data_IF_102246362617
#
_entry.id   IF_102246362617
#
_cell.length_a   1.000
_cell.length_b   1.000
_cell.length_c   1.000
_cell.angle_alpha   90.00
_cell.angle_beta   90.00
_cell.angle_gamma   90.00
#
_symmetry.space_group_name_H-M   'P 1'
#
loop_
_entity.id
_entity.type
_entity.pdbx_description
1 polymer ?
#
# COMPACT_ATOMS: atom_id res chain seq x y z
N UNK A 1 -4.10 -14.41 10.30
CA UNK A 1 -4.24 -13.05 11.05
C UNK A 1 -3.54 -11.73 11.22
N UNK A 2 -4.04 -10.88 11.12
CA UNK A 2 -3.27 -9.77 11.22
C UNK A 2 -3.02 -9.26 11.77
N UNK A 3 -1.28 -8.44 11.86
CA UNK A 3 -0.54 -7.08 12.53
C UNK A 3 -1.66 -6.00 12.94
N UNK A 4 -1.81 -5.81 13.99
CA UNK A 4 -2.48 -4.16 14.67
C UNK A 4 -1.83 -3.09 13.75
N UNK A 5 -2.66 -2.16 12.99
CA UNK A 5 -2.04 -0.99 12.56
C UNK A 5 -0.79 -0.22 13.66
N UNK A 6 -1.49 0.01 14.80
CA UNK A 6 -0.56 0.33 16.08
C UNK A 6 0.76 -0.31 15.74
N UNK A 7 0.95 -1.24 16.05
CA UNK A 7 2.04 -2.18 16.16
C UNK A 7 2.71 -1.94 15.03
N UNK A 8 2.72 -2.43 13.72
CA UNK A 8 2.89 -1.65 12.71
C UNK A 8 3.58 -0.67 12.85
N UNK A 9 3.03 0.67 13.09
CA UNK A 9 3.26 2.07 12.70
C UNK A 9 4.29 2.41 13.79
N UNK A 10 4.34 2.07 15.33
CA UNK A 10 5.46 1.73 16.11
C UNK A 10 6.23 0.93 15.94
N UNK A 11 6.08 -0.10 15.39
CA UNK A 11 7.38 -0.71 14.46
C UNK A 11 8.25 0.26 13.63
N UNK A 12 7.60 0.67 12.54
CA UNK A 12 7.87 1.42 11.37
C UNK A 12 8.90 3.15 12.13
N UNK A 13 7.77 3.30 13.71
CA UNK A 13 8.45 4.81 14.16
C UNK A 13 10.16 4.42 14.76
N UNK A 14 10.23 2.67 15.41
CA UNK A 14 11.44 2.60 15.60
C UNK A 14 12.83 2.58 15.11
N UNK A 15 14.07 2.79 15.44
CA UNK A 15 14.87 3.09 14.54
C UNK A 15 15.34 1.77 13.71
N UNK A 16 15.03 0.70 14.21
CA UNK A 16 15.34 -0.47 13.19
C UNK A 16 14.24 -0.07 11.78
N UNK A 17 12.61 0.01 11.98
CA UNK A 17 11.67 0.57 11.11
C UNK A 17 12.10 1.82 10.35
N UNK A 18 12.43 3.05 10.93
CA UNK A 18 13.49 3.55 9.75
C UNK A 18 14.05 2.88 8.65
N UNK A 19 14.99 2.60 9.56
CA UNK A 19 16.27 1.67 8.30
C UNK A 19 15.51 0.82 7.68
N UNK A 20 14.48 0.21 7.73
CA UNK A 20 13.98 -1.02 6.90
C UNK A 20 13.54 -0.19 6.08
N UNK A 21 12.33 1.03 6.67
CA UNK A 21 12.05 1.95 5.27
C UNK A 21 12.40 2.65 4.39
N UNK A 22 13.77 3.12 4.90
CA UNK A 22 14.95 3.72 3.83
C UNK A 22 15.38 2.44 2.82
N UNK A 23 15.95 1.91 3.27
CA UNK A 23 16.56 0.90 2.36
C UNK A 23 15.09 -0.11 1.60
N UNK A 24 14.09 -0.10 2.02
CA UNK A 24 12.78 -0.70 0.52
C UNK A 24 12.57 0.41 -0.11
N UNK A 25 12.53 1.38 0.67
CA UNK A 25 11.69 2.57 -0.22
C UNK A 25 12.96 2.87 -1.22
N UNK A 26 14.18 2.53 -1.32
CA UNK A 26 15.16 2.78 -2.43
C UNK A 26 15.03 2.12 -3.11
N UNK A 27 14.72 0.67 -2.94
CA UNK A 27 14.62 -1.13 -4.06
C UNK A 27 13.18 -0.33 -4.56
N UNK A 28 11.81 0.09 -4.21
CA UNK A 28 10.65 1.10 -4.93
C UNK A 28 10.98 1.56 -6.10
N UNK A 29 11.73 3.02 -5.53
CA UNK A 29 12.01 3.95 -6.32
C UNK A 29 13.05 3.61 -7.53
N UNK A 30 13.80 2.42 -7.24
CA UNK A 30 14.74 1.80 -8.51
C UNK A 30 13.75 1.11 -9.52
N UNK A 31 13.20 0.21 -8.96
CA UNK A 31 12.34 -0.45 -9.62
C UNK A 31 10.77 0.51 -10.57
N UNK A 32 10.38 1.26 -9.82
CA UNK A 32 9.25 2.60 -10.61
C UNK A 32 9.91 3.88 -9.81
N UNK A 33 10.95 3.99 -11.25
CA UNK A 33 11.74 5.34 -11.14
C UNK A 33 10.97 6.86 -11.33
N UNK A 34 9.54 6.33 -12.14
CA UNK A 34 9.09 7.53 -12.59
C UNK A 34 7.47 6.87 -12.46
N UNK A 35 6.58 7.86 -11.73
CA UNK A 35 4.95 7.48 -11.23
C UNK A 35 4.31 8.75 -12.14
N UNK A 36 4.88 9.62 -12.93
CA UNK A 36 4.01 10.71 -13.49
C UNK A 36 2.47 10.24 -14.38
N UNK A 37 1.94 10.97 -14.00
CA UNK A 37 0.46 10.67 -14.45
C UNK A 37 0.01 9.76 -14.24
N UNK A 38 0.64 8.79 -13.09
CA UNK A 38 0.23 7.43 -12.67
C UNK A 38 -0.54 7.06 -11.69
N UNK A 39 -1.69 6.81 -11.44
CA UNK A 39 -2.39 6.46 -9.91
C UNK A 39 -2.08 5.10 -9.49
N UNK A 40 -1.76 5.34 -7.97
CA UNK A 40 -0.81 4.62 -7.24
C UNK A 40 -2.08 3.84 -5.91
N UNK A 41 -2.00 2.53 -5.75
CA UNK A 41 -2.91 2.02 -4.51
C UNK A 41 -1.86 1.62 -3.59
N UNK A 42 -1.95 1.67 -2.48
CA UNK A 42 -0.93 1.03 -1.43
C UNK A 42 -2.45 0.20 -0.79
N UNK A 43 -2.27 -0.76 -0.80
CA UNK A 43 -2.71 -2.03 0.16
C UNK A 43 -2.12 -2.73 1.25
N UNK A 44 -2.55 -2.38 2.39
CA UNK A 44 -1.99 -3.51 3.55
C UNK A 44 -1.58 -1.69 4.18
N UNK A 45 -0.13 -2.38 4.72
CA UNK A 45 0.21 -0.93 5.79
C UNK A 45 1.27 -0.15 4.69
N UNK A 46 1.16 0.14 3.38
CA UNK A 46 1.88 1.09 2.38
C UNK A 46 2.78 2.33 3.06
N UNK A 47 1.67 3.07 3.87
CA UNK A 47 2.11 3.98 4.05
C UNK A 47 3.63 4.87 4.27
N UNK A 48 4.20 3.65 4.88
CA UNK A 48 5.99 3.91 4.67
C UNK A 48 7.01 4.76 3.95
N UNK A 49 6.30 3.85 2.72
CA UNK A 49 6.21 3.89 1.28
C UNK A 49 5.84 5.38 0.65
N UNK A 50 5.00 5.08 0.84
CA UNK A 50 4.16 6.04 -0.35
C UNK A 50 4.15 7.44 -0.26
N UNK A 51 4.71 8.04 0.95
CA UNK A 51 4.86 9.34 1.29
C UNK A 51 6.00 9.86 0.38
N UNK A 52 6.77 9.04 -0.22
CA UNK A 52 7.79 9.05 -1.13
C UNK A 52 8.15 8.81 -2.46
N UNK A 53 6.61 8.24 -2.49
CA UNK A 53 5.82 8.29 -3.83
C UNK A 53 4.71 9.16 -4.38
N UNK A 54 4.60 9.77 -3.21
CA UNK A 54 3.53 10.61 -3.67
C UNK A 54 3.56 12.09 -4.33
N UNK A 55 4.92 12.76 -4.58
CA UNK A 55 6.04 14.31 -4.91
C UNK A 55 5.46 13.74 -6.80
N UNK A 56 5.78 12.59 -7.14
CA UNK A 56 5.86 12.25 -8.63
C UNK A 56 4.45 11.76 -9.31
N UNK A 57 3.30 11.07 -8.48
CA UNK A 57 2.17 10.72 -8.88
C UNK A 57 1.27 11.59 -8.86
N UNK A 58 -0.03 11.38 -9.99
CA UNK A 58 -1.28 12.13 -10.01
C UNK A 58 -2.32 11.81 -9.04
N UNK A 59 -2.25 10.87 -8.39
CA UNK A 59 -3.27 9.97 -7.45
C UNK A 59 -2.88 9.33 -6.33
N UNK A 60 -2.21 9.26 -5.20
CA UNK A 60 -1.92 8.33 -4.46
C UNK A 60 -3.45 7.73 -2.99
N UNK A 61 -3.71 6.85 -3.41
CA UNK A 61 -4.62 6.59 -2.01
C UNK A 61 -3.45 5.36 -1.15
N UNK A 62 -4.48 4.85 -0.27
CA UNK A 62 -3.85 4.19 0.98
C UNK A 62 -5.20 3.25 1.38
N UNK A 63 -5.04 1.98 1.10
CA UNK A 63 -6.36 1.20 1.70
C UNK A 63 -5.95 0.39 2.80
N UNK A 64 -6.84 0.11 3.61
CA UNK A 64 -5.93 -0.50 5.16
C UNK A 64 -7.08 -1.55 5.18
N UNK A 65 -6.67 -3.19 5.36
CA UNK A 65 -8.06 -4.00 5.47
C UNK A 65 -8.55 -3.89 6.88
N UNK A 66 -10.02 -3.88 6.93
CA UNK A 66 -10.18 -4.22 8.22
C UNK A 66 -10.03 -4.61 9.24
N UNK A 67 -9.59 -5.99 9.22
CA UNK A 67 -8.92 -6.69 10.26
C UNK A 67 -7.56 -6.02 10.88
N UNK A 68 -6.59 -5.33 9.74
CA UNK A 68 -5.50 -4.65 10.49
C UNK A 68 -5.89 -3.32 10.83
N UNK A 69 -6.84 -2.77 10.93
CA UNK A 69 -7.18 -1.23 11.55
C UNK A 69 -6.71 0.19 10.80
N UNK A 70 -6.97 0.99 10.40
CA UNK A 70 -6.62 2.11 10.05
C UNK A 70 -6.20 3.06 10.69
N UNK A 71 -5.25 4.09 9.99
CA UNK A 71 -4.02 5.23 10.83
C UNK A 71 -4.69 6.55 9.50
N UNK A 72 -4.94 7.22 10.42
CA UNK A 72 -5.01 9.00 9.38
C UNK A 72 -3.55 8.44 8.62
N UNK A 73 -3.84 9.30 7.15
CA UNK A 73 -2.71 9.54 5.94
C UNK A 73 -3.57 9.94 5.08
N UNK A 74 -2.44 11.17 4.51
CA UNK A 74 -0.92 11.61 5.58
C UNK A 74 -1.31 12.08 6.34
N UNK A 75 0.05 12.33 7.28
CA UNK A 75 0.39 13.41 8.70
C UNK A 75 0.13 14.75 8.13
N UNK A 76 -1.25 15.63 8.53
CA UNK A 76 -1.13 17.09 8.09
C UNK A 76 -1.52 17.61 7.26
N UNK A 77 -2.29 16.59 6.35
CA UNK A 77 -3.15 16.60 5.18
C UNK A 77 -4.10 16.40 4.72
N UNK A 78 -4.89 16.59 4.06
CA UNK A 78 -6.31 16.15 3.84
C UNK A 78 -6.55 14.43 4.08
N UNK A 79 -7.13 13.45 4.19
CA UNK A 79 -7.20 12.13 4.19
C UNK A 79 -6.52 11.49 3.10
N UNK A 80 -6.00 10.48 2.67
CA UNK A 80 -6.14 9.96 1.13
C UNK A 80 -5.78 8.42 1.60
N UNK A 81 -6.67 7.89 2.77
CA UNK A 81 -6.93 6.64 3.76
C UNK A 81 -8.33 6.41 3.56
N UNK A 82 -7.95 4.84 3.59
CA UNK A 82 -9.54 4.10 3.95
C UNK A 82 -9.46 2.66 4.51
N UNK A 83 -10.47 2.51 5.49
CA UNK A 83 -10.58 1.34 5.81
C UNK A 83 -11.38 0.45 5.15
N UNK A 84 -10.66 -0.91 4.76
CA UNK A 84 -11.85 -1.51 3.61
C UNK A 84 -11.35 -3.01 3.18
N UNK A 85 -12.96 -3.80 3.06
CA UNK A 85 -12.66 -5.46 2.61
C UNK A 85 -11.01 -5.38 1.67
N UNK A 86 -10.66 -6.28 1.60
CA UNK A 86 -9.60 -6.33 0.94
C UNK A 86 -9.89 -7.25 -0.15
N UNK A 87 -11.38 -8.11 -0.09
CA UNK A 87 -11.94 -9.06 -1.46
C UNK A 87 -12.70 -7.72 -1.94
N UNK A 88 -13.15 -6.80 -1.29
CA UNK A 88 -14.68 -5.99 -2.34
C UNK A 88 -13.38 -4.58 -2.23
N UNK A 89 -13.02 -4.13 -2.80
CA UNK A 89 -11.78 -2.06 -2.93
C UNK A 89 -13.05 -1.59 -3.43
N UNK A 90 -13.35 -0.51 -2.95
CA UNK A 90 -14.54 0.58 -3.77
C UNK A 90 -13.30 1.05 -4.62
N UNK A 91 -13.30 0.77 -5.35
CA UNK A 91 -12.45 1.16 -6.71
C UNK A 91 -12.91 0.40 -7.78
N UNK A 92 -13.30 1.34 -9.29
CA UNK A 92 -13.77 1.10 -10.14
C UNK A 92 -12.47 -0.12 -11.18
N UNK A 93 -12.89 -0.89 -11.98
CA UNK A 93 -12.24 -1.68 -12.76
C UNK A 93 -11.31 -1.18 -13.56
N UNK A 94 -10.02 -1.52 -13.70
CA UNK A 94 -8.66 -0.99 -14.49
C UNK A 94 -8.56 0.10 -13.99
N UNK A 95 -8.64 0.75 -12.68
CA UNK A 95 -8.55 2.31 -11.95
C UNK A 95 -7.27 2.46 -11.71
N UNK A 96 -6.60 1.25 -11.26
CA UNK A 96 -5.06 2.01 -10.69
C UNK A 96 -4.11 1.12 -11.73
N UNK A 97 -2.77 1.98 -12.14
CA UNK A 97 -1.50 1.90 -12.76
C UNK A 97 -0.31 1.28 -12.04
N UNK A 98 -0.16 1.59 -10.43
CA UNK A 98 0.78 0.94 -9.93
C UNK A 98 -0.05 0.56 -8.40
N UNK A 99 -0.16 -1.13 -7.87
CA UNK A 99 -0.43 -1.39 -6.50
C UNK A 99 0.66 -1.71 -5.97
N UNK A 100 1.08 -1.16 -4.63
CA UNK A 100 2.09 -1.49 -3.70
C UNK A 100 1.39 -2.55 -2.66
N UNK A 101 1.62 -3.53 -2.39
CA UNK A 101 0.90 -4.69 -1.17
C UNK A 101 2.15 -4.63 0.14
N UNK A 102 2.04 -3.96 0.79
CA UNK A 102 2.74 -4.33 2.28
C UNK A 102 1.79 -4.54 3.48
N UNK A 103 2.41 -5.88 3.61
CA UNK A 103 1.95 -6.46 5.61
C UNK A 103 0.91 -7.06 5.00
N UNK A 104 0.58 -7.38 4.21
CA UNK A 104 -0.81 -8.14 3.82
C UNK A 104 -0.72 -9.69 3.37
N UNK A 105 0.04 -9.72 2.49
CA UNK A 105 0.10 -11.22 1.52
C UNK A 105 0.58 -12.36 2.42
N UNK A 106 0.83 -11.61 3.27
CA UNK A 106 1.59 -12.80 4.88
C UNK A 106 0.18 -13.17 5.92
N UNK A 107 -0.63 -11.65 6.27
CA UNK A 107 -1.54 -12.36 6.97
C UNK A 107 -3.16 -11.96 6.53
N UNK A 108 -3.53 -12.07 4.99
CA UNK A 108 -4.74 -12.49 5.19
C UNK A 108 -4.82 -13.67 4.62
N UNK A 109 -6.43 -14.08 5.28
CA UNK A 109 -6.67 -15.20 5.02
C UNK A 109 -7.97 -15.42 3.97
N UNK A 110 -7.94 -14.08 3.30
CA UNK A 110 -8.59 -14.26 2.04
C UNK A 110 -7.74 -13.45 0.77
N UNK A 111 -6.63 -14.51 0.93
CA UNK A 111 -5.31 -14.37 -0.36
C UNK A 111 -5.93 -14.70 -2.41
N UNK A 112 -6.83 -15.29 -2.04
CA UNK A 112 -7.70 -15.68 -3.68
C UNK A 112 -8.37 -14.10 -4.08
N UNK A 113 -9.68 -14.38 -2.64
CA UNK A 113 -10.16 -13.43 -2.80
C UNK A 113 -9.38 -11.64 -3.40
N UNK A 114 -8.30 -10.95 -2.52
CA UNK A 114 -7.45 -10.19 -2.23
C UNK A 114 -7.05 -10.33 -3.82
N UNK A 115 -6.65 -11.10 -4.04
CA UNK A 115 -5.37 -10.95 -5.44
C UNK A 115 -6.35 -10.73 -6.78
N UNK A 116 -7.76 -11.48 -6.71
CA UNK A 116 -8.75 -10.87 -7.96
C UNK A 116 -9.06 -9.85 -7.52
N UNK A 117 -9.50 -8.83 -6.66
CA UNK A 117 -9.60 -7.85 -6.74
C UNK A 117 -8.09 -6.58 -7.17
N UNK A 118 -7.07 -6.95 -6.37
CA UNK A 118 -5.50 -6.15 -6.59
C UNK A 118 -5.72 -6.35 -8.35
N UNK A 119 -6.56 -7.43 -9.60
CA UNK A 119 -6.07 -7.42 -10.58
C UNK A 119 -7.36 -6.87 -11.01
N UNK A 120 -8.55 -6.87 -10.51
CA UNK A 120 -9.57 -5.64 -11.12
C UNK A 120 -9.06 -4.53 -11.33
N UNK A 121 -8.49 -4.37 -10.38
CA UNK A 121 -8.15 -2.68 -10.09
C UNK A 121 -7.02 -2.42 -10.98
N UNK A 122 -6.21 -3.14 -10.96
CA UNK A 122 -5.13 -2.95 -12.16
C UNK A 122 -5.53 -2.94 -13.62
N UNK A 123 -5.40 -1.67 -14.06
CA UNK A 123 -5.06 -1.64 -15.81
C UNK A 123 -4.24 -2.91 -16.60
N UNK A 124 -4.70 -3.20 -17.25
CA UNK A 124 -4.04 -3.83 -18.81
C UNK A 124 -2.54 -3.88 -18.63
N UNK A 125 -1.79 -2.77 -18.63
CA UNK A 125 0.04 -1.83 -18.13
C UNK A 125 0.25 -2.34 -16.27
N UNK A 126 -0.72 -2.57 -15.90
CA UNK A 126 -0.97 -1.95 -14.80
C UNK A 126 0.69 -3.28 -13.69
N UNK A 127 0.98 -2.38 -12.79
CA UNK A 127 1.95 -3.33 -12.07
C UNK A 127 1.51 -3.59 -10.51
N UNK A 128 2.03 -4.67 -9.74
CA UNK A 128 1.59 -4.94 -8.88
C UNK A 128 3.13 -5.31 -8.17
N UNK A 129 3.46 -4.34 -7.51
CA UNK A 129 4.68 -4.93 -6.31
C UNK A 129 4.49 -5.36 -4.62
N UNK A 130 4.74 -6.20 -4.41
CA UNK A 130 4.25 -6.78 -3.14
C UNK A 130 6.23 -6.36 -2.34
N UNK A 131 5.88 -6.32 -0.76
CA UNK A 131 6.75 -5.83 -0.04
C UNK A 131 6.26 -7.04 1.36
N UNK A 132 6.92 -8.07 1.70
CA UNK A 132 6.76 -8.94 2.52
C UNK A 132 7.57 -9.07 3.42
N UNK A 133 7.61 -9.43 4.82
CA UNK A 133 8.73 -10.34 5.49
C UNK A 133 9.19 -11.26 5.23
N UNK A 134 10.48 -11.37 5.47
CA UNK A 134 10.74 -13.16 5.54
C UNK A 134 10.92 -13.70 6.90
#
# INVERSE_FOLDING_TARGET
MWTDVIDLRDFYDSPLGRVARRVIRRRIRAIWPDLDGQRVLGLGFATPYLGGLADDADRILAMMPAAQGVIHWPRGAPGRVALVDEAELPLPDLSMDRVLLVHALEHTELLRPMMREVWRVLNDSGRLMVVAPN
#
